data_IF_562985272041
#
_entry.id   IF_562985272041
#
_cell.length_a   1.000
_cell.length_b   1.000
_cell.length_c   1.000
_cell.angle_alpha   90.00
_cell.angle_beta   90.00
_cell.angle_gamma   90.00
#
_symmetry.space_group_name_H-M   'P 1'
#
loop_
_entity.id
_entity.type
_entity.pdbx_description
1 polymer ?
#
# COMPACT_ATOMS: atom_id res chain seq x y z
N UNK A 1 4.99 -10.68 -7.26
CA UNK A 1 4.84 -12.55 -7.14
C UNK A 1 5.40 -13.00 -8.55
N UNK A 2 4.48 -12.36 -9.49
CA UNK A 2 5.03 -12.95 -11.13
C UNK A 2 6.46 -12.94 -11.27
N UNK A 3 6.61 -11.37 -11.39
CA UNK A 3 8.38 -10.86 -12.00
C UNK A 3 9.09 -11.62 -10.79
N UNK A 4 8.60 -12.11 -9.39
CA UNK A 4 10.01 -12.60 -8.93
C UNK A 4 9.82 -14.00 -9.29
N UNK A 5 9.17 -14.52 -9.79
CA UNK A 5 8.95 -15.91 -10.14
C UNK A 5 9.66 -15.91 -11.52
N UNK A 6 9.15 -15.34 -12.35
CA UNK A 6 9.53 -15.28 -13.88
C UNK A 6 10.83 -15.45 -13.94
N UNK A 7 11.68 -14.25 -13.14
CA UNK A 7 12.99 -13.87 -12.75
C UNK A 7 13.75 -14.85 -11.97
N UNK A 8 13.58 -15.75 -11.16
CA UNK A 8 13.77 -16.57 -10.31
C UNK A 8 15.18 -17.17 -10.56
N UNK A 9 16.11 -17.30 -9.82
CA UNK A 9 17.61 -18.17 -9.96
C UNK A 9 17.30 -19.76 -9.31
N UNK A 10 17.98 -20.35 -9.83
CA UNK A 10 18.47 -21.65 -9.39
C UNK A 10 20.29 -21.64 -8.32
N UNK A 11 19.60 -22.24 -7.35
CA UNK A 11 20.83 -22.39 -6.75
C UNK A 11 21.86 -23.54 -6.77
N UNK A 12 23.22 -23.45 -6.25
CA UNK A 12 24.33 -24.61 -6.23
C UNK A 12 23.28 -26.39 -6.12
N UNK A 13 22.42 -25.72 -4.74
CA UNK A 13 21.96 -26.88 -4.48
C UNK A 13 20.58 -27.69 -5.41
N UNK A 14 20.24 -26.92 -6.53
CA UNK A 14 19.16 -27.06 -7.51
C UNK A 14 17.61 -26.04 -6.72
N UNK A 15 17.75 -25.37 -6.09
CA UNK A 15 16.60 -24.37 -4.76
C UNK A 15 16.28 -23.07 -5.94
N UNK A 16 15.34 -23.24 -6.31
CA UNK A 16 14.99 -21.85 -7.24
C UNK A 16 14.27 -20.51 -6.42
N UNK A 17 15.24 -19.39 -6.07
CA UNK A 17 14.88 -18.65 -5.37
C UNK A 17 14.20 -17.55 -6.20
N UNK A 18 13.47 -16.62 -5.55
CA UNK A 18 12.89 -15.68 -6.33
C UNK A 18 13.97 -14.82 -6.33
N UNK A 19 13.54 -13.58 -7.62
CA UNK A 19 14.51 -12.56 -7.54
C UNK A 19 14.49 -11.66 -7.00
N UNK A 20 15.67 -11.61 -6.24
CA UNK A 20 15.95 -10.18 -4.73
C UNK A 20 15.23 -8.87 -5.14
N UNK A 21 15.67 -8.11 -6.31
CA UNK A 21 15.60 -7.01 -6.67
C UNK A 21 13.64 -7.01 -6.72
N UNK A 22 12.93 -8.01 -7.14
CA UNK A 22 11.65 -7.74 -7.42
C UNK A 22 11.57 -8.17 -6.10
N UNK A 23 11.88 -9.36 -4.89
CA UNK A 23 10.97 -9.39 -3.65
C UNK A 23 11.38 -8.37 -2.79
N UNK A 24 12.47 -7.50 -2.64
CA UNK A 24 12.64 -6.13 -2.34
C UNK A 24 11.80 -5.17 -2.81
N UNK A 25 11.86 -5.06 -3.90
CA UNK A 25 11.16 -3.60 -4.29
C UNK A 25 9.42 -3.87 -3.77
N UNK A 26 8.93 -4.43 -4.12
CA UNK A 26 7.57 -5.01 -3.21
C UNK A 26 7.40 -4.95 -1.87
N UNK A 27 8.33 -5.09 -0.62
CA UNK A 27 8.71 -4.88 0.41
C UNK A 27 9.10 -3.05 0.88
N UNK A 28 9.86 -2.96 0.14
CA UNK A 28 9.89 -1.26 0.13
C UNK A 28 8.82 -0.74 -0.10
N UNK A 29 7.92 -0.54 -1.20
CA UNK A 29 6.97 -0.35 -1.50
C UNK A 29 5.53 -0.51 -0.59
N UNK A 30 5.54 -1.78 -0.02
CA UNK A 30 4.03 -2.13 0.81
C UNK A 30 4.22 -1.11 1.75
N UNK A 31 4.56 -0.04 2.42
CA UNK A 31 4.60 0.29 3.75
C UNK A 31 3.89 1.75 3.25
N UNK A 32 4.43 2.13 2.02
CA UNK A 32 4.08 3.45 1.07
C UNK A 32 2.07 2.92 0.44
N UNK A 33 1.95 2.00 0.44
CA UNK A 33 0.36 1.43 -0.65
C UNK A 33 -0.47 1.12 0.94
N UNK A 34 -0.26 0.75 1.70
CA UNK A 34 -0.61 0.53 2.67
C UNK A 34 -1.34 1.58 3.72
N UNK A 35 -0.42 2.76 3.78
CA UNK A 35 -1.07 4.18 4.11
C UNK A 35 -1.89 4.80 2.96
N UNK A 36 -1.53 4.69 2.03
CA UNK A 36 -2.36 5.30 0.85
C UNK A 36 -3.74 4.84 0.76
N UNK A 37 -3.43 3.37 0.96
CA UNK A 37 -4.96 2.26 0.78
C UNK A 37 -6.02 3.35 2.10
N UNK A 38 -5.05 3.23 3.06
CA UNK A 38 -5.57 3.25 4.67
C UNK A 38 -6.14 4.81 4.73
N UNK A 39 -5.15 5.79 4.16
CA UNK A 39 -6.01 6.83 4.20
C UNK A 39 -6.89 7.48 2.97
N UNK A 40 -6.94 6.53 1.98
CA UNK A 40 -7.96 6.78 1.08
C UNK A 40 -9.24 6.77 1.30
N UNK A 41 -9.43 5.36 2.55
CA UNK A 41 -10.62 4.52 3.10
C UNK A 41 -10.83 5.12 4.15
N UNK A 42 -10.28 6.09 4.58
CA UNK A 42 -10.46 7.08 5.98
C UNK A 42 -11.11 8.52 5.23
N UNK A 43 -10.38 9.22 4.21
CA UNK A 43 -11.21 10.20 3.22
C UNK A 43 -12.56 9.70 2.38
N UNK A 44 -12.55 8.67 1.94
CA UNK A 44 -13.70 8.04 1.54
C UNK A 44 -14.97 8.23 2.52
N UNK A 45 -14.55 7.73 3.51
CA UNK A 45 -15.68 7.91 4.43
C UNK A 45 -16.01 8.75 5.62
N UNK A 46 -15.10 9.70 5.74
CA UNK A 46 -15.28 10.53 6.55
C UNK A 46 -15.53 10.77 7.89
N UNK A 47 -16.07 11.34 8.24
CA UNK A 47 -16.79 11.18 9.66
C UNK A 47 -17.75 10.24 9.99
N UNK A 48 -18.53 9.34 8.81
CA UNK A 48 -19.40 8.92 8.93
C UNK A 48 -19.14 7.07 9.92
N UNK A 49 -17.98 6.62 9.81
CA UNK A 49 -17.52 5.57 10.72
C UNK A 49 -18.07 5.42 11.91
N UNK A 50 -18.01 6.97 12.51
CA UNK A 50 -18.27 7.55 14.11
C UNK A 50 -19.77 7.44 14.08
N UNK A 51 -20.98 7.54 13.20
CA UNK A 51 -21.98 7.75 13.37
C UNK A 51 -22.68 6.29 13.07
N UNK A 52 -22.43 5.34 14.28
CA UNK A 52 -22.86 3.80 14.03
C UNK A 52 -23.58 3.71 15.66
N UNK A 53 -24.21 3.42 16.30
CA UNK A 53 -24.58 2.74 16.96
C UNK A 53 -23.49 2.06 18.23
N UNK A 54 -23.77 1.83 19.35
CA UNK A 54 -22.50 1.34 19.64
C UNK A 54 -22.46 0.01 20.10
N UNK A 55 -23.63 -0.53 20.23
CA UNK A 55 -23.74 -2.18 19.80
C UNK A 55 -25.19 -2.90 18.65
N UNK A 56 -24.97 -3.95 19.02
CA UNK A 56 -25.93 -4.68 17.89
C UNK A 56 -27.50 -4.16 18.66
N UNK A 57 -27.12 -4.55 19.90
CA UNK A 57 -28.45 -4.38 21.22
C UNK A 57 -29.13 -2.94 21.16
N UNK A 58 -28.53 -1.70 19.98
CA UNK A 58 -29.64 -0.68 19.59
C UNK A 58 -30.82 -1.52 18.38
N UNK A 59 -30.48 -2.30 18.00
CA UNK A 59 -31.68 -2.86 17.11
C UNK A 59 -32.83 -3.31 17.81
N UNK A 60 -32.79 -3.83 19.17
CA UNK A 60 -33.66 -4.40 20.12
C UNK A 60 -34.29 -3.84 20.78
N UNK A 61 -34.38 -2.40 20.81
CA UNK A 61 -35.03 -1.33 21.48
C UNK A 61 -36.34 -0.74 19.89
N UNK A 62 -37.56 -0.62 20.29
CA UNK A 62 -38.50 -0.46 18.73
C UNK A 62 -38.14 0.92 18.75
N UNK A 63 -37.77 2.19 19.64
CA UNK A 63 -37.83 3.44 19.40
C UNK A 63 -36.38 3.75 19.33
N UNK A 64 -35.11 2.94 20.00
CA UNK A 64 -33.70 3.51 18.72
C UNK A 64 -33.60 2.87 17.63
N UNK A 65 -34.56 1.51 17.40
CA UNK A 65 -34.99 1.03 15.59
C UNK A 65 -35.25 1.40 15.06
N UNK A 66 -36.17 2.44 15.30
CA UNK A 66 -37.40 3.01 14.13
C UNK A 66 -36.31 4.37 14.06
N UNK A 67 -35.54 5.14 14.87
CA UNK A 67 -34.79 6.08 14.41
C UNK A 67 -33.41 5.94 13.58
N UNK A 68 -32.71 4.65 14.27
CA UNK A 68 -31.66 4.46 13.02
C UNK A 68 -32.54 3.89 11.86
N UNK A 69 -33.78 3.80 11.35
CA UNK A 69 -34.26 3.30 10.01
C UNK A 69 -34.53 4.39 9.66
N UNK A 70 -35.20 5.66 10.41
CA UNK A 70 -35.20 6.47 9.72
C UNK A 70 -34.29 7.62 9.54
N UNK A 71 -32.72 7.37 10.43
CA UNK A 71 -31.72 8.82 10.28
C UNK A 71 -30.31 8.26 9.69
N UNK A 72 -30.02 7.04 10.12
CA UNK A 72 -28.75 6.08 9.85
C UNK A 72 -28.81 5.04 8.45
N UNK A 73 -29.83 5.60 7.48
CA UNK A 73 -29.67 5.00 6.24
C UNK A 73 -29.03 5.30 5.26
N UNK A 74 -28.47 5.00 3.84
CA UNK A 74 -28.37 5.37 2.66
C UNK A 74 -29.90 5.87 1.82
N UNK A 75 -29.97 6.12 0.55
CA UNK A 75 -31.11 6.28 -0.39
C UNK A 75 -31.49 4.56 -0.81
N UNK A 76 -30.50 3.61 -0.95
CA UNK A 76 -30.51 2.34 -1.61
C UNK A 76 -30.22 1.43 -0.55
N UNK A 77 -29.73 1.71 0.74
CA UNK A 77 -28.99 0.68 2.00
C UNK A 77 -30.23 0.89 2.68
N UNK A 78 -30.17 -0.21 3.58
CA UNK A 78 -31.26 0.09 4.91
C UNK A 78 -30.26 0.22 5.83
N UNK A 79 -30.61 0.83 7.08
CA UNK A 79 -29.61 1.00 8.05
C UNK A 79 -29.06 -0.12 8.98
N UNK A 80 -28.98 -1.26 8.40
CA UNK A 80 -28.56 -2.10 9.39
C UNK A 80 -27.09 -2.67 8.23
N UNK A 81 -27.24 -2.83 7.34
CA UNK A 81 -26.74 -3.19 5.97
C UNK A 81 -25.70 -1.76 5.86
N UNK A 82 -25.87 -0.79 6.15
CA UNK A 82 -25.46 0.49 6.22
C UNK A 82 -24.43 0.50 7.64
N UNK A 83 -24.78 0.42 8.73
CA UNK A 83 -23.90 0.42 9.76
C UNK A 83 -22.85 -1.01 9.67
N UNK A 84 -23.37 -2.07 9.34
CA UNK A 84 -22.59 -2.93 9.21
C UNK A 84 -21.08 -2.89 8.18
N UNK A 85 -21.48 -1.99 7.11
CA UNK A 85 -20.56 -1.78 6.43
C UNK A 85 -19.34 -0.93 6.98
N UNK A 86 -20.03 0.29 7.55
CA UNK A 86 -19.63 1.57 8.65
C UNK A 86 -18.51 0.67 9.69
N UNK A 87 -18.84 0.31 10.42
CA UNK A 87 -18.48 -1.01 11.47
C UNK A 87 -17.30 -1.59 10.98
N UNK A 88 -17.20 -2.34 10.18
CA UNK A 88 -16.64 -3.57 9.36
C UNK A 88 -15.21 -1.65 8.13
N UNK A 89 -15.46 -1.00 7.73
CA UNK A 89 -14.37 0.10 8.14
C UNK A 89 -13.45 0.22 8.75
N UNK A 90 -14.34 0.69 10.00
CA UNK A 90 -13.44 1.17 11.37
C UNK A 90 -12.99 -0.22 11.97
N UNK A 91 -12.87 -1.08 11.90
CA UNK A 91 -12.17 -2.08 12.12
C UNK A 91 -11.41 -2.31 11.49
N UNK A 92 -11.19 -2.02 9.81
CA UNK A 92 -9.97 -1.93 9.12
C UNK A 92 -8.87 -1.07 9.15
N UNK A 93 -9.50 0.26 9.54
CA UNK A 93 -8.03 1.66 9.82
C UNK A 93 -8.52 2.05 11.34
N UNK A 94 -9.40 2.29 12.09
CA UNK A 94 -9.89 2.49 12.96
C UNK A 94 -9.87 2.37 14.72
N UNK A 95 -9.99 0.79 14.40
CA UNK A 95 -9.70 0.09 15.97
C UNK A 95 -8.41 -0.67 16.93
N UNK A 96 -8.40 -0.76 17.47
CA UNK A 96 -7.03 -1.50 17.97
C UNK A 96 -6.41 -2.52 17.03
N UNK A 97 -7.58 -3.11 17.24
CA UNK A 97 -7.17 -4.49 15.80
C UNK A 97 -6.47 -3.64 14.16
N UNK A 98 -7.37 -2.61 13.89
CA UNK A 98 -6.69 -2.07 12.89
C UNK A 98 -5.21 -1.06 12.88
N UNK A 99 -4.94 -0.94 14.38
CA UNK A 99 -3.98 0.17 14.73
C UNK A 99 -2.78 -0.72 14.90
N UNK A 100 -2.88 -2.44 15.38
CA UNK A 100 -2.23 -3.40 15.03
C UNK A 100 -1.64 -3.61 14.05
N UNK A 101 -2.36 -3.67 13.08
CA UNK A 101 -2.10 -4.39 11.89
C UNK A 101 -1.46 -3.16 10.85
N UNK A 102 -1.71 -2.11 11.28
CA UNK A 102 -1.00 -0.71 10.58
C UNK A 102 0.63 -0.57 10.85
N UNK A 103 0.37 -1.37 12.36
CA UNK A 103 2.06 -1.42 12.72
C UNK A 103 2.73 -1.99 12.19
N UNK A 104 1.88 -3.45 12.41
CA UNK A 104 2.21 -4.68 11.77
C UNK A 104 2.81 -4.37 10.40
N UNK A 105 1.66 -3.99 9.31
CA UNK A 105 2.18 -3.78 8.03
C UNK A 105 3.18 -2.49 7.65
N UNK A 106 3.82 -1.47 8.29
CA UNK A 106 4.67 -0.72 8.44
C UNK A 106 6.00 -1.34 8.59
N UNK A 107 5.77 -2.32 9.32
CA UNK A 107 7.52 -2.74 10.23
C UNK A 107 7.71 -4.19 10.16
N UNK A 108 6.85 -5.34 9.67
CA UNK A 108 6.97 -6.85 9.75
C UNK A 108 8.29 -6.88 9.37
N UNK A 109 8.79 -5.76 8.17
CA UNK A 109 9.88 -6.81 7.47
C UNK A 109 11.25 -5.67 7.72
N UNK A 110 11.07 -4.84 9.00
CA UNK A 110 12.38 -4.20 9.55
C UNK A 110 11.74 -2.77 9.16
N UNK A 111 12.62 -2.09 10.18
CA UNK A 111 12.68 -0.09 9.99
C UNK A 111 12.55 0.15 8.16
N UNK A 112 12.24 0.99 8.12
CA UNK A 112 12.23 1.49 6.58
C UNK A 112 13.83 1.59 5.76
N UNK A 113 15.17 2.35 6.74
CA UNK A 113 15.91 1.76 6.15
C UNK A 113 16.26 0.70 6.07
N UNK A 114 16.34 -0.34 6.76
CA UNK A 114 16.74 -1.60 6.43
C UNK A 114 16.13 -2.26 5.67
N UNK A 115 14.91 -1.89 5.33
CA UNK A 115 13.67 -2.82 4.27
C UNK A 115 14.58 -2.18 2.82
N UNK A 116 15.02 -0.40 2.47
CA UNK A 116 15.35 0.08 1.80
C UNK A 116 16.52 -0.24 1.06
N UNK A 117 17.16 -0.79 2.51
CA UNK A 117 19.22 -1.14 2.36
C UNK A 117 19.10 -2.46 1.72
N UNK A 118 18.12 -3.41 2.15
CA UNK A 118 17.98 -4.69 1.34
C UNK A 118 17.69 -4.33 -0.16
N UNK A 119 16.96 -3.40 -0.56
CA UNK A 119 16.73 -3.54 -2.39
C UNK A 119 18.03 -2.73 -2.43
N UNK A 120 18.72 -1.59 -2.31
CA UNK A 120 19.91 -0.81 -2.89
C UNK A 120 20.82 -1.87 -3.07
N UNK A 121 21.45 -3.20 -1.89
CA UNK A 121 22.02 -4.01 -2.17
C UNK A 121 21.85 -4.89 -2.97
N UNK A 122 20.21 -5.08 -3.14
CA UNK A 122 20.03 -5.88 -4.84
C UNK A 122 19.57 -5.85 -6.22
N UNK A 123 19.66 -4.06 -6.15
CA UNK A 123 19.59 -3.49 -7.58
C UNK A 123 20.56 -3.50 -8.17
N UNK A 124 20.24 -3.77 -9.57
CA UNK A 124 21.21 -3.78 -10.58
C UNK A 124 21.56 -2.04 -10.60
N UNK A 125 22.65 -1.40 -10.25
CA UNK A 125 23.32 -0.36 -10.50
C UNK A 125 23.96 0.16 -11.71
N UNK A 126 24.33 -1.37 -12.10
CA UNK A 126 25.53 -1.17 -12.94
C UNK A 126 24.39 -1.05 -14.70
N UNK A 127 23.79 -1.68 -14.21
CA UNK A 127 22.00 -1.75 -15.62
C UNK A 127 21.48 -0.12 -15.70
N UNK A 128 21.57 0.49 -14.59
CA UNK A 128 21.13 2.09 -14.50
C UNK A 128 21.75 3.09 -14.83
N UNK A 129 23.66 2.72 -14.57
CA UNK A 129 24.59 3.58 -14.89
C UNK A 129 24.49 3.53 -16.47
N UNK A 130 24.53 2.30 -17.12
CA UNK A 130 24.43 2.28 -18.07
C UNK A 130 23.61 3.09 -19.29
N UNK A 131 22.48 3.15 -18.97
CA UNK A 131 21.33 3.95 -19.38
C UNK A 131 21.71 5.48 -19.59
N UNK A 132 22.09 5.96 -18.42
CA UNK A 132 22.66 7.21 -18.06
C UNK A 132 23.97 7.34 -19.40
N UNK A 133 24.96 6.57 -18.90
CA UNK A 133 25.97 6.91 -19.97
C UNK A 133 25.58 6.73 -21.63
N UNK A 134 24.71 5.70 -21.83
CA UNK A 134 24.29 5.71 -23.13
C UNK A 134 23.64 6.90 -23.58
N UNK A 135 22.74 7.62 -22.69
CA UNK A 135 22.21 8.94 -22.87
C UNK A 135 23.05 10.08 -23.26
N UNK A 136 23.98 10.19 -22.36
CA UNK A 136 25.08 11.09 -22.59
C UNK A 136 25.71 11.04 -23.95
N UNK A 137 26.22 9.78 -24.45
CA UNK A 137 26.87 9.43 -25.42
C UNK A 137 26.23 9.99 -26.25
N UNK A 138 24.71 10.07 -26.49
CA UNK A 138 24.05 10.57 -27.36
C UNK A 138 23.47 12.52 -27.75
N UNK A 139 24.00 12.63 -26.77
CA UNK A 139 23.86 14.08 -26.34
C UNK A 139 25.49 14.65 -27.22
N UNK A 140 25.31 15.34 -28.57
CA UNK A 140 26.21 16.10 -28.51
C UNK A 140 26.72 17.13 -27.57
N UNK A 141 28.37 16.95 -26.88
CA UNK A 141 28.75 18.39 -26.08
C UNK A 141 28.33 19.83 -27.20
N UNK A 142 28.43 20.73 -25.83
CA UNK A 142 27.93 21.91 -26.50
C UNK A 142 29.18 22.80 -27.00
N UNK A 143 28.83 22.86 -28.07
CA UNK A 143 30.34 23.46 -29.68
C UNK A 143 31.58 22.70 -29.31
N UNK A 144 31.10 21.67 -30.48
CA UNK A 144 32.81 22.06 -31.08
C UNK A 144 31.80 22.76 -32.37
N UNK A 145 32.53 24.06 -31.99
CA UNK A 145 32.76 24.82 -33.71
C UNK A 145 33.64 25.16 -33.52
N UNK A 146 34.63 24.91 -34.65
CA UNK A 146 35.60 24.46 -35.46
C UNK A 146 36.26 25.67 -35.10
N UNK A 147 37.66 25.56 -34.94
CA UNK A 147 38.94 25.43 -35.14
C UNK A 147 39.17 25.05 -36.39
N UNK A 148 38.78 25.61 -37.74
CA UNK A 148 39.46 25.75 -38.63
C UNK A 148 40.45 26.89 -38.76
N UNK A 149 41.96 26.71 -40.02
CA UNK A 149 42.72 27.30 -40.06
C UNK A 149 42.89 28.80 -40.01
#
# INVERSE_FOLDING_TARGET
>A
VLAGEYNATIDGNGVARPDPEMLYAAMTLQPALYRDVTYALREMTGGTTIQVPSSVSAWDDPVTRADLERFVRWPEVDAEHRVALLKLVWDAIGSEFASRHFQYEMFYAGSGSVVQGRLYRNYDWERARSMVLRCLAETPGPHQEGEGP
#
